data_IF_993210030840
#
_entry.id   IF_993210030840
#
_cell.length_a   1.000
_cell.length_b   1.000
_cell.length_c   1.000
_cell.angle_alpha   90.00
_cell.angle_beta   90.00
_cell.angle_gamma   90.00
#
_symmetry.space_group_name_H-M   'P 1'
#
loop_
_entity.id
_entity.type
_entity.pdbx_description
1 polymer ?
#
# COMPACT_ATOMS: atom_id res chain seq x y z
N UNK A 1 -13.92 -10.57 15.48
CA UNK A 1 -14.14 -9.84 14.02
C UNK A 1 -14.18 -8.82 15.23
N UNK A 2 -13.52 -7.71 15.00
CA UNK A 2 -13.35 -6.44 15.52
C UNK A 2 -13.62 -5.68 14.16
N UNK A 3 -14.54 -5.52 13.50
CA UNK A 3 -14.73 -4.53 12.17
C UNK A 3 -14.61 -2.96 12.99
N UNK A 4 -13.71 -2.40 12.57
CA UNK A 4 -14.02 -0.96 12.60
C UNK A 4 -15.00 -0.34 11.67
N UNK A 5 -15.92 0.66 11.91
CA UNK A 5 -16.96 0.96 10.75
C UNK A 5 -17.27 2.15 11.14
N UNK A 6 -16.31 3.39 10.55
CA UNK A 6 -16.73 5.07 10.86
C UNK A 6 -17.31 5.32 9.76
N UNK A 7 -18.61 5.86 10.13
CA UNK A 7 -19.26 6.30 8.59
C UNK A 7 -19.76 8.18 9.03
N UNK A 8 -19.19 8.88 7.93
CA UNK A 8 -19.91 10.53 8.48
C UNK A 8 -21.47 10.71 7.69
N UNK A 9 -21.98 11.35 8.55
CA UNK A 9 -23.19 11.39 8.32
C UNK A 9 -23.68 12.56 6.66
N UNK A 10 -22.50 13.15 6.50
CA UNK A 10 -22.36 13.74 4.84
C UNK A 10 -22.16 12.58 3.80
N UNK A 11 -21.73 11.25 3.66
CA UNK A 11 -21.97 10.63 3.34
C UNK A 11 -23.09 10.07 2.35
N UNK A 12 -22.71 10.06 1.08
CA UNK A 12 -23.83 10.06 0.19
C UNK A 12 -23.17 9.06 -0.66
N UNK A 13 -23.74 7.87 -0.87
CA UNK A 13 -23.60 6.61 -1.84
C UNK A 13 -23.70 6.96 -3.39
N UNK A 14 -24.68 7.96 -3.77
CA UNK A 14 -24.99 8.37 -5.14
C UNK A 14 -24.01 9.20 -5.64
N UNK A 15 -22.77 10.06 -4.63
CA UNK A 15 -22.06 10.72 -5.01
C UNK A 15 -20.62 10.00 -5.10
N UNK A 16 -20.37 8.97 -4.82
CA UNK A 16 -19.09 8.02 -4.99
C UNK A 16 -18.24 8.25 -6.31
N UNK A 17 -18.69 8.65 -7.33
CA UNK A 17 -18.32 9.16 -8.49
C UNK A 17 -17.32 10.35 -8.55
N UNK A 18 -17.48 11.24 -7.04
CA UNK A 18 -16.91 12.39 -6.67
C UNK A 18 -15.90 12.33 -6.13
N UNK A 19 -15.77 10.69 -5.36
CA UNK A 19 -15.04 10.29 -4.54
C UNK A 19 -13.72 9.75 -4.77
N UNK A 20 -12.56 9.54 -3.62
CA UNK A 20 -11.56 8.71 -3.87
C UNK A 20 -11.26 7.43 -2.83
N UNK A 21 -11.47 6.40 -3.28
CA UNK A 21 -11.23 5.89 -2.37
C UNK A 21 -10.18 4.81 -2.51
N UNK A 22 -9.80 5.07 -1.15
CA UNK A 22 -8.25 4.61 -0.63
C UNK A 22 -8.50 2.76 0.02
N UNK A 23 -7.54 1.83 -0.46
CA UNK A 23 -7.92 0.69 0.56
C UNK A 23 -6.33 0.38 0.57
N UNK A 24 -5.99 -0.85 1.41
CA UNK A 24 -4.94 -1.07 2.29
C UNK A 24 -5.44 -2.29 2.27
N UNK A 25 -4.49 -3.38 1.20
CA UNK A 25 -4.97 -5.02 1.43
C UNK A 25 -3.58 -5.54 2.25
N UNK A 26 -4.08 -5.64 3.32
CA UNK A 26 -2.70 -6.58 4.28
C UNK A 26 -3.01 -8.32 4.92
N UNK A 27 -2.16 -8.98 4.66
CA UNK A 27 -2.48 -10.09 5.22
C UNK A 27 -3.46 -10.78 6.56
N UNK A 28 -3.07 -9.87 7.51
CA UNK A 28 -3.83 -9.64 8.79
C UNK A 28 -4.76 -8.64 8.42
N UNK A 29 -5.08 -8.26 7.32
CA UNK A 29 -6.42 -7.17 7.08
C UNK A 29 -6.85 -6.42 5.76
N UNK A 30 -8.08 -6.13 5.83
CA UNK A 30 -8.57 -5.22 4.51
C UNK A 30 -9.22 -3.94 5.41
N UNK A 31 -8.48 -3.03 4.26
CA UNK A 31 -8.99 -1.61 5.15
C UNK A 31 -9.51 -0.91 4.30
N UNK A 32 -10.47 0.12 4.27
CA UNK A 32 -10.54 1.34 2.72
C UNK A 32 -10.96 2.40 3.51
N UNK A 33 -10.85 3.64 2.98
CA UNK A 33 -11.08 5.00 3.47
C UNK A 33 -11.98 5.23 2.13
N UNK A 34 -12.90 6.41 2.13
CA UNK A 34 -13.28 7.49 1.31
C UNK A 34 -13.17 8.74 1.79
N UNK A 35 -12.92 9.10 0.44
CA UNK A 35 -12.58 10.69 0.52
C UNK A 35 -13.42 12.05 -0.14
N UNK A 36 -14.43 12.33 0.33
CA UNK A 36 -15.09 13.38 -0.28
C UNK A 36 -13.76 14.31 -1.24
N UNK A 37 -13.99 14.05 -2.50
CA UNK A 37 -12.58 15.53 -2.99
C UNK A 37 -13.34 16.99 -3.19
N UNK A 38 -14.05 16.76 -3.35
CA UNK A 38 -15.26 18.12 -3.44
C UNK A 38 -15.01 18.85 -1.86
N UNK A 39 -15.24 18.22 -0.92
CA UNK A 39 -15.17 18.91 0.72
C UNK A 39 -13.56 18.53 1.22
N UNK A 40 -12.56 17.66 0.34
CA UNK A 40 -11.44 17.61 1.06
C UNK A 40 -11.69 16.66 2.18
N UNK A 41 -12.50 16.30 2.65
CA UNK A 41 -12.75 15.42 3.78
C UNK A 41 -13.28 13.62 4.24
N UNK A 42 -12.39 12.93 4.84
CA UNK A 42 -13.11 11.59 4.85
C UNK A 42 -13.84 11.37 5.49
N UNK A 43 -15.38 10.94 4.58
CA UNK A 43 -16.37 10.15 4.55
C UNK A 43 -16.56 8.66 5.38
N UNK A 44 -16.12 7.70 4.96
CA UNK A 44 -15.72 6.37 5.08
C UNK A 44 -14.47 6.13 6.07
N UNK A 45 -14.24 5.32 7.04
CA UNK A 45 -12.91 4.36 6.90
C UNK A 45 -13.84 2.79 7.92
N UNK A 46 -13.45 1.63 6.85
CA UNK A 46 -13.70 0.74 7.24
C UNK A 46 -12.38 -0.49 7.56
N UNK A 47 -12.45 -1.39 8.59
CA UNK A 47 -11.76 -2.46 8.96
C UNK A 47 -12.60 -4.12 8.97
N UNK A 48 -11.55 -4.49 7.95
CA UNK A 48 -12.08 -6.45 8.41
C UNK A 48 -10.68 -6.73 8.83
N UNK A 49 -10.94 -7.53 9.77
CA UNK A 49 -9.78 -8.53 10.44
C UNK A 49 -9.69 -9.69 9.47
N UNK A 50 -8.61 -10.07 8.86
CA UNK A 50 -8.27 -10.95 8.55
C UNK A 50 -7.18 -12.23 8.98
N UNK A 51 -7.32 -13.66 8.83
CA UNK A 51 -6.33 -14.54 9.23
C UNK A 51 -4.99 -14.55 8.93
N UNK A 52 -3.89 -14.40 8.76
CA UNK A 52 -2.84 -13.68 8.96
C UNK A 52 -2.06 -15.27 8.26
N UNK A 53 -2.62 -16.48 8.78
CA UNK A 53 -2.26 -17.46 9.06
C UNK A 53 -2.94 -18.47 7.63
N UNK A 54 -4.04 -17.62 6.97
CA UNK A 54 -4.79 -17.96 5.94
C UNK A 54 -3.95 -18.82 5.07
N UNK A 55 -4.14 -20.14 4.29
CA UNK A 55 -3.68 -20.18 3.20
C UNK A 55 -4.01 -19.47 1.93
N UNK A 56 -3.01 -19.03 1.13
CA UNK A 56 -3.14 -18.01 0.14
C UNK A 56 -4.93 -18.30 -1.00
N UNK A 57 -5.29 -19.16 -1.33
CA UNK A 57 -6.76 -19.38 -1.62
C UNK A 57 -7.91 -18.89 -0.28
N UNK A 58 -7.78 -19.12 0.51
CA UNK A 58 -8.55 -18.89 1.84
C UNK A 58 -8.73 -17.18 1.99
N UNK A 59 -7.33 -16.18 1.86
CA UNK A 59 -7.35 -15.51 2.50
C UNK A 59 -7.75 -14.57 0.69
N UNK A 60 -7.90 -15.11 -0.53
CA UNK A 60 -8.39 -14.93 -1.47
C UNK A 60 -9.68 -14.77 -1.52
N UNK A 61 -10.20 -16.11 -1.06
CA UNK A 61 -12.03 -16.42 -1.24
C UNK A 61 -12.22 -14.86 -0.30
N UNK A 62 -11.67 -14.93 1.20
CA UNK A 62 -12.11 -14.01 2.13
C UNK A 62 -11.95 -12.22 1.37
N UNK A 63 -10.90 -12.18 0.97
CA UNK A 63 -10.87 -11.13 0.25
C UNK A 63 -12.45 -10.82 -0.86
N UNK A 64 -12.41 -11.54 -1.63
CA UNK A 64 -13.28 -11.53 -2.50
C UNK A 64 -14.72 -11.46 -1.67
N UNK A 65 -14.97 -12.21 -0.39
CA UNK A 65 -16.08 -11.99 -0.12
C UNK A 65 -16.35 -10.82 0.59
N UNK A 66 -15.18 -10.37 1.01
CA UNK A 66 -15.49 -8.79 1.57
C UNK A 66 -15.81 -7.59 0.82
N UNK A 67 -15.12 -7.82 -0.35
CA UNK A 67 -15.12 -7.21 -1.72
C UNK A 67 -17.27 -7.20 -1.92
N UNK A 68 -17.46 -8.05 -2.20
CA UNK A 68 -18.58 -8.87 -2.67
C UNK A 68 -19.76 -8.25 -1.59
N UNK A 69 -19.67 -8.29 -0.58
CA UNK A 69 -20.70 -7.85 0.30
C UNK A 69 -20.47 -6.28 1.05
N UNK A 70 -19.68 -5.53 0.90
CA UNK A 70 -19.78 -4.65 1.32
C UNK A 70 -20.54 -3.42 0.52
N UNK A 71 -21.08 -2.57 0.55
CA UNK A 71 -22.15 -1.77 0.00
C UNK A 71 -21.02 -0.72 -1.00
N UNK A 72 -20.17 -0.51 -0.74
CA UNK A 72 -19.09 0.71 -0.93
C UNK A 72 -18.01 0.19 -2.04
N UNK A 73 -17.72 -1.18 -1.62
CA UNK A 73 -16.72 -1.31 -2.55
C UNK A 73 -16.70 -1.55 -3.96
N UNK A 74 -18.04 -2.30 -4.39
CA UNK A 74 -18.64 -2.56 -5.26
C UNK A 74 -19.33 -1.31 -6.35
N UNK A 75 -18.98 0.13 -5.78
CA UNK A 75 -19.17 1.41 -6.55
C UNK A 75 -18.31 2.00 -7.45
N UNK A 76 -18.95 2.65 -8.47
CA UNK A 76 -17.60 3.73 -8.97
C UNK A 76 -17.00 4.80 -8.62
N UNK A 77 -15.50 5.07 -8.34
CA UNK A 77 -15.45 6.04 -7.83
C UNK A 77 -14.47 7.04 -8.93
N UNK A 78 -13.96 8.41 -8.35
CA UNK A 78 -13.55 9.04 -9.44
C UNK A 78 -12.01 8.90 -9.91
N UNK A 79 -11.30 7.70 -8.42
CA UNK A 79 -10.03 7.37 -8.60
C UNK A 79 -10.09 6.31 -7.44
N UNK A 80 -9.20 5.31 -7.46
CA UNK A 80 -8.96 4.09 -6.44
C UNK A 80 -7.55 3.65 -6.57
N UNK A 81 -7.34 3.73 -5.17
CA UNK A 81 -5.76 3.48 -4.89
C UNK A 81 -5.35 2.37 -4.02
N UNK A 82 -4.84 1.54 -4.55
CA UNK A 82 -4.81 0.29 -3.47
C UNK A 82 -3.11 0.04 -3.15
N UNK A 83 -3.14 0.19 -1.53
CA UNK A 83 -1.70 -0.07 -1.13
C UNK A 83 -1.96 -1.20 -0.78
N UNK A 84 -0.17 -2.04 -0.93
CA UNK A 84 0.24 -3.11 -1.15
C UNK A 84 1.40 -3.38 0.06
N UNK A 85 1.35 -4.17 1.26
CA UNK A 85 2.19 -4.24 1.67
C UNK A 85 3.35 -5.31 1.12
N UNK A 86 4.40 -4.95 -0.06
CA UNK A 86 4.94 -5.75 -0.21
C UNK A 86 6.44 -5.74 0.02
N UNK A 87 6.38 -6.62 1.03
CA UNK A 87 8.23 -6.74 2.40
C UNK A 87 9.46 -6.95 0.74
N UNK A 88 9.00 -7.58 -0.32
CA UNK A 88 10.02 -7.69 -1.38
C UNK A 88 10.11 -6.67 -2.48
N UNK A 89 10.94 -5.78 -1.82
CA UNK A 89 10.82 -4.30 -2.88
C UNK A 89 12.63 -3.66 -2.98
N UNK A 90 12.79 -2.95 -4.14
CA UNK A 90 13.75 -2.46 -4.21
C UNK A 90 13.88 -0.83 -4.49
N UNK A 91 14.50 -0.31 -4.27
CA UNK A 91 15.00 1.40 -4.84
C UNK A 91 15.76 1.38 -5.71
N UNK A 92 15.55 1.93 -6.51
CA UNK A 92 16.87 2.45 -7.36
C UNK A 92 16.48 3.84 -8.24
N UNK A 93 17.80 4.57 -7.74
CA UNK A 93 17.81 6.49 -7.90
C UNK A 93 17.38 6.82 -9.21
N UNK A 94 16.46 7.30 -9.54
CA UNK A 94 15.95 8.32 -10.66
C UNK A 94 17.15 8.52 -11.71
N UNK A 95 18.12 8.85 -11.40
CA UNK A 95 18.66 8.47 -13.07
C UNK A 95 19.52 7.48 -13.15
N UNK A 96 19.16 6.66 -12.66
CA UNK A 96 19.66 5.24 -12.42
C UNK A 96 18.55 4.18 -13.74
N UNK A 97 17.11 4.54 -13.29
CA UNK A 97 16.13 3.20 -13.71
C UNK A 97 15.93 3.36 -15.06
N UNK A 98 15.91 2.57 -15.31
CA UNK A 98 15.06 2.23 -17.05
C UNK A 98 14.15 1.13 -16.91
N UNK A 99 13.21 1.27 -17.97
CA UNK A 99 11.89 0.40 -17.00
C UNK A 99 12.40 -0.87 -17.43
N UNK A 100 13.13 -0.88 -18.72
CA UNK A 100 13.65 -1.92 -19.29
C UNK A 100 14.36 -3.04 -18.75
N UNK A 101 14.78 -2.60 -17.66
CA UNK A 101 15.66 -3.73 -16.52
C UNK A 101 15.13 -3.76 -15.40
N UNK A 102 13.22 -3.75 -14.72
CA UNK A 102 12.94 -4.33 -13.41
C UNK A 102 13.31 -5.37 -13.38
N UNK A 103 13.29 -6.14 -14.07
CA UNK A 103 13.49 -7.61 -13.57
C UNK A 103 14.58 -7.49 -13.01
N UNK A 104 15.77 -7.32 -13.53
CA UNK A 104 17.38 -6.90 -13.30
C UNK A 104 17.66 -6.17 -12.00
N UNK A 105 16.82 -4.56 -11.79
CA UNK A 105 17.13 -4.46 -10.55
C UNK A 105 16.66 -5.43 -9.32
N UNK A 106 15.21 -6.04 -9.75
CA UNK A 106 14.60 -7.15 -8.41
C UNK A 106 15.67 -8.04 -8.50
N UNK A 107 15.91 -8.83 -9.04
CA UNK A 107 16.57 -9.86 -9.10
C UNK A 107 17.79 -9.80 -8.33
N UNK A 108 18.53 -8.75 -8.07
CA UNK A 108 19.78 -8.03 -7.84
C UNK A 108 19.63 -8.29 -5.87
N UNK A 109 18.39 -8.26 -5.41
CA UNK A 109 18.26 -7.85 -4.18
C UNK A 109 17.10 -9.44 -3.79
N UNK A 110 16.16 -9.42 -4.17
CA UNK A 110 15.62 -10.78 -4.27
C UNK A 110 14.79 -11.78 -5.27
N UNK A 111 15.10 -13.38 -4.91
CA UNK A 111 14.18 -13.94 -6.10
C UNK A 111 13.02 -13.56 -6.35
N UNK A 112 13.04 -14.17 -7.97
CA UNK A 112 11.47 -13.45 -8.59
C UNK A 112 11.14 -15.02 -8.76
N UNK A 113 9.84 -15.14 -7.99
CA UNK A 113 8.77 -16.30 -8.17
C UNK A 113 8.23 -16.31 -9.95
N UNK A 114 8.01 -17.33 -9.92
CA UNK A 114 7.25 -17.70 -11.18
C UNK A 114 6.13 -16.91 -11.48
N UNK A 115 5.23 -16.76 -10.57
CA UNK A 115 4.25 -16.06 -10.74
C UNK A 115 4.02 -14.55 -10.38
N UNK A 116 5.20 -13.91 -9.83
CA UNK A 116 5.31 -12.49 -9.43
C UNK A 116 5.20 -11.65 -10.92
N UNK A 117 4.52 -10.87 -10.23
CA UNK A 117 4.19 -9.42 -11.44
C UNK A 117 5.02 -8.11 -11.02
N UNK A 118 5.74 -7.47 -11.39
CA UNK A 118 6.83 -6.21 -11.15
C UNK A 118 5.74 -5.03 -11.28
N UNK A 119 6.06 -4.29 -10.27
CA UNK A 119 5.15 -3.01 -9.89
C UNK A 119 5.91 -1.85 -9.91
N UNK A 120 6.06 -0.52 -10.10
CA UNK A 120 6.45 0.35 -9.69
C UNK A 120 6.06 1.61 -9.10
N UNK A 121 6.61 2.50 -8.50
CA UNK A 121 5.95 3.44 -8.07
C UNK A 121 7.01 4.38 -7.77
N UNK A 122 7.04 5.87 -8.29
CA UNK A 122 8.21 6.91 -8.43
C UNK A 122 7.98 7.61 -6.72
N UNK A 123 9.19 7.79 -6.30
CA UNK A 123 9.30 9.05 -4.96
C UNK A 123 9.76 9.79 -5.55
N UNK A 124 8.76 11.12 -5.37
CA UNK A 124 9.17 12.20 -6.06
C UNK A 124 10.62 12.89 -4.82
N UNK A 125 9.98 12.73 -3.96
CA UNK A 125 10.93 13.43 -2.98
C UNK A 125 12.07 12.67 -2.74
N UNK A 126 11.98 11.75 -2.42
CA UNK A 126 13.01 10.63 -2.39
C UNK A 126 14.47 10.81 -3.64
N UNK A 127 13.76 11.20 -4.79
CA UNK A 127 14.47 10.98 -6.14
C UNK A 127 14.81 9.75 -6.83
N UNK A 128 13.86 8.65 -6.59
CA UNK A 128 13.66 7.42 -6.30
C UNK A 128 13.00 6.46 -7.25
N UNK A 129 12.81 5.43 -7.52
CA UNK A 129 11.77 3.97 -7.95
C UNK A 129 11.88 2.98 -6.98
N UNK A 130 10.57 3.05 -6.77
CA UNK A 130 10.52 1.83 -5.94
C UNK A 130 10.12 0.94 -6.84
N UNK A 131 10.63 -0.63 -6.61
CA UNK A 131 10.26 -1.65 -7.33
C UNK A 131 9.57 -2.88 -6.80
N UNK A 132 8.50 -3.46 -6.43
CA UNK A 132 8.16 -4.52 -5.78
C UNK A 132 7.38 -5.84 -6.77
N UNK A 133 6.82 -6.74 -5.95
CA UNK A 133 6.95 -8.09 -7.01
C UNK A 133 5.42 -7.99 -6.15
N UNK A 134 4.24 -8.34 -6.39
CA UNK A 134 2.57 -8.92 -5.73
C UNK A 134 2.83 -10.05 -6.56
N UNK A 135 2.03 -11.11 -6.01
CA UNK A 135 1.28 -12.60 -6.35
C UNK A 135 0.43 -12.46 -7.43
N UNK A 136 0.71 -12.90 -8.78
CA UNK A 136 -0.40 -12.22 -9.68
C UNK A 136 -1.71 -12.79 -9.59
N UNK A 137 -1.75 -13.59 -8.87
CA UNK A 137 -3.33 -14.04 -8.57
C UNK A 137 -3.90 -13.19 -7.44
N UNK A 138 -3.15 -12.34 -6.84
CA UNK A 138 -3.67 -11.10 -6.04
C UNK A 138 -4.14 -10.07 -6.66
N UNK A 139 -2.89 -9.45 -7.68
CA UNK A 139 -2.95 -8.92 -8.69
C UNK A 139 -4.50 -8.90 -9.74
N UNK A 140 -4.83 -9.72 -10.12
CA UNK A 140 -5.22 -10.29 -10.72
C UNK A 140 -7.10 -10.15 -10.07
N UNK A 141 -7.10 -10.43 -8.74
CA UNK A 141 -8.08 -10.73 -7.89
C UNK A 141 -8.53 -8.91 -7.82
N UNK A 142 -7.82 -8.32 -7.16
CA UNK A 142 -7.71 -6.85 -7.36
C UNK A 142 -8.21 -6.12 -8.52
N UNK A 143 -7.46 -6.01 -9.87
CA UNK A 143 -8.09 -5.52 -11.05
C UNK A 143 -9.03 -6.16 -11.40
N UNK A 144 -10.24 -7.34 -11.20
CA UNK A 144 -11.19 -7.57 -11.42
C UNK A 144 -11.76 -6.96 -10.86
N UNK A 145 -11.81 -6.75 -9.10
CA UNK A 145 -12.76 -5.61 -8.77
C UNK A 145 -12.59 -4.31 -9.17
N UNK A 146 -11.71 -3.81 -8.53
CA UNK A 146 -11.24 -2.15 -9.22
C UNK A 146 -10.27 -1.97 -10.26
N UNK A 147 -11.14 -1.59 -11.31
CA UNK A 147 -11.12 -1.67 -12.17
C UNK A 147 -10.14 0.00 -12.30
N UNK A 148 -9.20 0.15 -12.88
CA UNK A 148 -8.59 1.68 -13.30
C UNK A 148 -7.74 1.83 -11.74
N UNK A 149 -7.85 1.11 -10.90
CA UNK A 149 -7.27 1.24 -9.40
C UNK A 149 -4.98 1.57 -10.01
N UNK A 150 -5.12 2.42 -9.10
CA UNK A 150 -3.58 2.39 -9.02
C UNK A 150 -2.89 1.71 -7.49
N UNK A 151 -2.12 1.07 -8.21
CA UNK A 151 -1.58 0.08 -7.09
C UNK A 151 -0.06 1.28 -6.65
N UNK A 152 -0.02 0.97 -4.94
CA UNK A 152 0.86 1.21 -4.64
C UNK A 152 1.58 0.60 -3.59
N UNK A 153 2.81 0.62 -3.24
CA UNK A 153 3.75 -0.19 -1.63
C UNK A 153 3.44 0.62 -1.25
N UNK A 154 3.29 0.82 0.30
CA UNK A 154 3.39 1.30 1.46
C UNK A 154 4.47 2.08 1.67
N UNK A 155 5.84 1.81 1.35
CA UNK A 155 6.82 2.60 1.66
C UNK A 155 6.25 4.11 0.66
N UNK A 156 5.57 4.14 -0.12
CA UNK A 156 5.68 5.59 -0.76
C UNK A 156 4.68 6.43 -0.64
N UNK A 157 3.67 6.58 0.44
CA UNK A 157 3.10 7.30 1.21
C UNK A 157 3.77 7.97 2.72
N UNK A 158 4.65 6.50 2.82
CA UNK A 158 5.28 6.50 4.24
C UNK A 158 6.34 7.53 4.16
N UNK A 159 7.40 7.10 2.98
CA UNK A 159 7.95 7.92 2.65
C UNK A 159 8.00 9.33 2.06
N UNK A 160 7.38 10.03 1.35
CA UNK A 160 6.61 10.89 0.77
C UNK A 160 6.18 12.25 2.02
N UNK A 161 5.07 11.58 3.14
CA UNK A 161 5.38 12.02 4.08
C UNK A 161 6.44 12.21 5.12
N UNK A 162 7.20 11.59 5.63
CA UNK A 162 8.02 11.54 6.11
C UNK A 162 9.48 12.99 5.50
N UNK A 163 9.55 13.33 4.61
CA UNK A 163 10.50 14.04 3.50
C UNK A 163 9.53 15.09 3.81
N UNK A 164 8.29 15.31 3.18
CA UNK A 164 7.83 16.38 3.58
C UNK A 164 6.91 17.19 4.63
N UNK A 165 6.34 16.29 6.10
CA UNK A 165 6.02 16.95 6.94
C UNK A 165 6.83 17.82 7.49
N UNK A 166 6.16 18.81 7.55
CA UNK A 166 6.91 20.21 8.62
C UNK A 166 7.60 20.15 9.89
N UNK A 167 7.03 19.24 10.60
CA UNK A 167 8.18 18.42 12.03
C UNK A 167 9.42 18.05 11.51
N UNK A 168 9.85 17.94 10.71
CA UNK A 168 10.88 17.11 10.04
C UNK A 168 11.65 17.85 8.93
N UNK A 169 12.15 18.95 10.04
CA UNK A 169 13.00 19.97 9.31
C UNK A 169 14.77 19.79 10.18
N UNK A 170 14.99 18.97 10.66
CA UNK A 170 16.26 18.89 11.43
C UNK A 170 17.00 17.97 10.21
N UNK A 171 18.35 18.28 10.93
CA UNK A 171 19.36 17.84 9.98
C UNK A 171 19.75 16.93 10.30
N UNK A 172 19.49 16.53 11.74
CA UNK A 172 19.92 14.82 12.40
C UNK A 172 19.18 13.63 11.46
N UNK A 173 19.90 12.63 11.89
CA UNK A 173 19.29 11.32 11.23
C UNK A 173 17.89 11.16 11.92
N UNK A 174 17.08 10.87 11.11
CA UNK A 174 15.82 10.39 12.09
C UNK A 174 15.34 9.03 11.43
N UNK A 175 15.35 7.75 12.49
CA UNK A 175 14.77 6.39 12.27
C UNK A 175 13.20 6.45 12.99
N UNK A 176 12.26 5.57 11.77
CA UNK A 176 10.82 5.42 12.05
C UNK A 176 10.96 4.06 11.42
N UNK A 177 10.45 3.07 12.64
CA UNK A 177 10.11 2.01 12.38
C UNK A 177 8.62 1.90 12.29
N UNK A 178 7.87 1.14 11.22
CA UNK A 178 6.50 0.41 10.90
C UNK A 178 6.54 -0.60 11.56
N UNK A 179 5.91 -1.06 12.10
CA UNK A 179 5.75 -2.73 12.53
C UNK A 179 4.41 -3.17 12.34
N UNK A 180 4.66 -4.48 11.61
CA UNK A 180 3.58 -5.32 10.69
C UNK A 180 3.79 -6.50 11.74
N UNK A 181 2.88 -7.58 10.97
CA UNK A 181 2.82 -8.63 12.30
C UNK A 181 4.20 -9.33 11.91
N UNK A 182 4.67 -9.93 10.88
CA UNK A 182 5.99 -11.00 10.61
C UNK A 182 7.40 -10.21 9.79
N UNK A 183 6.96 -8.56 10.17
CA UNK A 183 7.84 -7.90 9.07
C UNK A 183 7.81 -6.52 9.97
N UNK A 184 9.33 -5.59 9.52
CA UNK A 184 9.43 -4.09 9.94
C UNK A 184 9.72 -3.33 8.85
N UNK A 185 9.27 -1.90 8.51
CA UNK A 185 9.82 -1.14 7.58
C UNK A 185 10.71 0.02 8.14
N UNK A 186 11.83 0.31 8.33
CA UNK A 186 12.78 0.86 8.69
C UNK A 186 13.00 2.29 7.40
N UNK A 187 12.42 3.38 7.84
CA UNK A 187 12.86 4.36 7.07
C UNK A 187 13.75 5.33 7.97
N UNK A 188 14.98 5.46 7.16
CA UNK A 188 15.75 6.74 8.00
C UNK A 188 15.74 8.02 7.03
N UNK A 189 15.83 9.46 7.78
CA UNK A 189 15.83 10.10 6.64
C UNK A 189 16.72 11.70 7.33
N UNK A 190 17.16 12.39 6.49
CA UNK A 190 17.66 13.30 7.45
C UNK A 190 18.21 14.21 5.79
N UNK A 191 18.29 15.86 6.97
CA UNK A 191 18.42 17.10 6.15
C UNK A 191 17.52 16.97 4.43
N UNK A 192 15.74 16.16 4.61
CA UNK A 192 14.84 16.41 4.10
C UNK A 192 15.37 15.31 3.15
N UNK A 193 16.23 14.11 3.08
CA UNK A 193 16.28 13.34 2.17
C UNK A 193 16.52 12.10 2.40
N UNK A 194 15.75 11.03 2.00
CA UNK A 194 15.97 9.57 2.13
C UNK A 194 17.29 9.06 2.37
N UNK A 195 17.54 8.59 3.46
CA UNK A 195 18.92 7.81 3.78
C UNK A 195 18.83 6.35 3.37
N UNK A 196 17.63 5.56 4.35
CA UNK A 196 17.80 4.56 4.18
C UNK A 196 16.01 4.34 4.13
N UNK A 197 15.96 2.80 3.43
CA UNK A 197 14.36 2.18 3.12
C UNK A 197 14.66 0.82 2.78
N UNK A 198 14.21 0.13 3.96
CA UNK A 198 14.58 -1.22 3.90
C UNK A 198 13.34 -2.44 4.65
N UNK A 199 12.45 -3.26 4.41
CA UNK A 199 11.89 -4.11 5.34
C UNK A 199 12.76 -5.32 5.94
N UNK A 200 12.64 -5.59 6.84
CA UNK A 200 13.14 -6.48 7.63
C UNK A 200 12.05 -7.78 8.26
N UNK A 201 11.88 -9.28 7.84
CA UNK A 201 10.91 -9.94 8.70
C UNK A 201 11.81 -10.18 10.27
N UNK A 202 11.15 -10.51 11.09
CA UNK A 202 11.27 -10.71 12.35
C UNK A 202 10.16 -11.72 12.87
N UNK A 203 10.75 -12.57 13.35
CA UNK A 203 9.74 -13.26 14.28
C UNK A 203 9.69 -12.76 15.83
N UNK A 204 8.68 -12.45 16.89
CA UNK A 204 8.91 -12.69 17.87
C UNK A 204 10.08 -13.23 18.27
N UNK A 205 10.90 -13.18 19.72
CA UNK A 205 11.53 -14.17 20.02
C UNK A 205 10.25 -14.90 21.19
N UNK A 206 10.30 -15.96 20.96
CA UNK A 206 9.48 -16.57 22.29
C UNK A 206 10.04 -16.43 24.13
#
# INVERSE_FOLDING_TARGET
MHELNLLDETLDINQTPSYHLSIQVCPDGFSFAILDLVRNKYVALRHYDMDPEASENRYLDSLEKIIGEDEFLGKEYKSISLLMPAPRFTLVPTPLFQKENLRLYFQFSHPMEELDELHTNRLKNAGAYLIYALPSELGNTLVKHFKQAEFFHYGVPLIEHQLTAPGNKGRDPRAMLHLHHDHMELVVHGDKKLKFYNAFHYSHPH
#
